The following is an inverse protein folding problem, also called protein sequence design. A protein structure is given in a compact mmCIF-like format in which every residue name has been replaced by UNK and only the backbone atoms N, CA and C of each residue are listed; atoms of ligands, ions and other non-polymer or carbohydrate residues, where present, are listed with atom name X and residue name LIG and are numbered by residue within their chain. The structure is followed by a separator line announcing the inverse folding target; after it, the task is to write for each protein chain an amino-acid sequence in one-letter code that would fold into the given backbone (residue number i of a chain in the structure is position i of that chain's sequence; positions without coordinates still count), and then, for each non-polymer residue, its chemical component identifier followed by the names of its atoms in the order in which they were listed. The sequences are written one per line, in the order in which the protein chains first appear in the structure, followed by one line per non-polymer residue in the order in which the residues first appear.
data_IF_192365754143
#
_entry.id   IF_192365754143
#
_cell.length_a   1.000
_cell.length_b   1.000
_cell.length_c   1.000
_cell.angle_alpha   90.00
_cell.angle_beta   90.00
_cell.angle_gamma   90.00
#
_symmetry.space_group_name_H-M   'P 1'
#
loop_
_entity.id
_entity.type
_entity.pdbx_description
1 polymer ?
#
# COMPACT_ATOMS: atom_id res chain seq x y z
N UNK A 1 -17.24 4.89 15.34
CA UNK A 1 -15.38 3.53 15.10
C UNK A 1 -15.79 3.40 13.26
N UNK A 2 -15.34 3.71 12.92
CA UNK A 2 -15.32 3.24 11.25
C UNK A 2 -14.80 1.99 11.13
N UNK A 3 -15.87 1.04 10.33
CA UNK A 3 -15.88 -0.32 10.30
C UNK A 3 -15.07 -0.40 9.27
N UNK A 4 -13.59 -0.84 9.17
CA UNK A 4 -13.20 -1.27 7.92
C UNK A 4 -13.35 -2.25 7.31
N UNK A 5 -13.27 -2.85 6.34
CA UNK A 5 -13.75 -4.02 5.17
C UNK A 5 -12.49 -5.03 6.40
N UNK A 6 -12.81 -6.11 6.13
CA UNK A 6 -11.55 -7.68 6.31
C UNK A 6 -10.19 -6.96 5.72
N UNK A 7 -10.41 -6.48 4.34
CA UNK A 7 -9.44 -6.32 3.32
C UNK A 7 -8.52 -5.33 3.89
N UNK A 8 -9.46 -3.73 4.43
CA UNK A 8 -9.19 -2.58 4.90
C UNK A 8 -8.37 -2.89 6.05
N UNK A 9 -8.75 -4.14 6.76
CA UNK A 9 -7.93 -4.19 7.84
C UNK A 9 -6.92 -4.94 8.16
N UNK A 10 -6.63 -5.32 6.81
CA UNK A 10 -5.48 -6.37 6.63
C UNK A 10 -4.12 -5.36 6.02
N UNK A 11 -4.50 -4.29 4.68
CA UNK A 11 -3.77 -3.62 4.37
C UNK A 11 -3.98 -1.87 5.39
N UNK A 12 -4.44 -2.03 6.46
CA UNK A 12 -4.20 -1.09 7.58
C UNK A 12 -2.91 -1.22 8.59
N UNK A 13 -2.87 -2.89 8.54
CA UNK A 13 -2.11 -3.57 9.46
C UNK A 13 -1.02 -3.66 9.11
N UNK A 14 -0.31 -3.74 7.69
CA UNK A 14 0.70 -3.90 6.23
C UNK A 14 1.21 -2.98 6.61
N UNK A 15 0.15 -1.68 6.48
CA UNK A 15 0.78 -0.13 6.44
C UNK A 15 1.51 0.49 7.69
N UNK A 16 0.49 0.37 8.58
CA UNK A 16 0.81 0.74 9.68
C UNK A 16 2.23 -0.01 10.33
N UNK A 17 2.49 -0.71 9.71
CA UNK A 17 3.92 -1.81 10.83
C UNK A 17 5.13 -1.61 9.53
N UNK A 18 4.98 -1.04 8.47
CA UNK A 18 5.90 -0.91 7.40
C UNK A 18 6.16 0.44 6.70
N UNK A 19 5.48 1.09 6.52
CA UNK A 19 5.49 2.51 6.02
C UNK A 19 5.49 3.50 6.94
N UNK A 20 6.11 3.50 7.85
CA UNK A 20 5.68 4.70 8.48
C UNK A 20 6.73 5.57 8.36
N UNK A 21 6.63 6.59 8.98
CA UNK A 21 6.97 7.86 8.45
C UNK A 21 8.40 8.13 8.79
N UNK A 22 8.95 7.36 9.80
CA UNK A 22 10.62 7.18 10.27
C UNK A 22 11.16 6.36 9.48
N UNK A 23 10.96 5.59 9.24
CA UNK A 23 11.14 4.18 7.96
C UNK A 23 11.19 4.74 6.75
N UNK A 24 10.65 5.62 5.84
CA UNK A 24 10.37 6.27 4.93
C UNK A 24 11.51 7.19 4.95
N UNK A 25 12.26 7.36 3.55
CA UNK A 25 13.12 8.85 3.39
C UNK A 25 12.41 10.06 3.56
N UNK A 26 12.79 11.37 4.05
CA UNK A 26 12.39 12.72 4.24
C UNK A 26 11.83 13.44 2.70
N UNK A 27 12.77 12.66 1.49
CA UNK A 27 12.22 12.75 0.41
C UNK A 27 12.61 11.61 -0.65
N UNK A 28 11.63 11.44 -1.22
CA UNK A 28 11.70 10.95 -2.36
C UNK A 28 12.82 10.39 -3.86
N UNK A 29 14.09 10.06 -3.21
CA UNK A 29 15.49 9.86 -4.44
C UNK A 29 14.81 9.15 -5.08
N UNK A 30 14.74 9.04 -6.15
CA UNK A 30 15.10 8.14 -7.29
C UNK A 30 15.15 6.79 -6.85
N UNK A 31 16.67 6.50 -6.36
CA UNK A 31 17.48 5.21 -6.16
C UNK A 31 16.59 4.61 -5.39
N UNK A 32 15.96 5.03 -4.13
CA UNK A 32 15.34 4.72 -3.60
C UNK A 32 13.72 4.15 -4.17
N UNK A 33 13.22 5.28 -4.91
CA UNK A 33 11.46 4.25 -5.83
C UNK A 33 12.33 3.36 -6.83
N UNK A 34 13.38 3.24 -7.11
CA UNK A 34 13.86 2.33 -8.45
C UNK A 34 14.32 1.29 -7.80
N UNK A 35 15.41 0.85 -6.44
CA UNK A 35 15.69 0.06 -5.74
C UNK A 35 15.25 -0.47 -4.76
N UNK A 36 15.01 0.20 -3.91
CA UNK A 36 14.67 -0.29 -2.67
C UNK A 36 13.02 -0.49 -2.25
N UNK A 37 12.34 0.48 -2.93
CA UNK A 37 10.43 0.23 -3.37
C UNK A 37 10.46 -0.94 -3.42
N UNK A 38 10.78 -1.48 -4.90
CA UNK A 38 10.37 -2.50 -5.66
C UNK A 38 10.51 -3.71 -4.36
N UNK A 39 11.66 -4.23 -3.42
CA UNK A 39 11.56 -5.07 -2.53
C UNK A 39 11.08 -5.06 -1.35
N UNK A 40 10.92 -3.45 -1.08
CA UNK A 40 9.98 -3.28 0.17
C UNK A 40 8.32 -3.73 -0.19
N UNK A 41 7.98 -3.47 -1.77
CA UNK A 41 6.61 -3.79 -1.99
C UNK A 41 6.49 -5.22 -2.14
N UNK A 42 7.54 -5.69 -3.05
CA UNK A 42 7.63 -7.71 -2.70
C UNK A 42 7.40 -8.12 -1.46
N UNK A 43 8.15 -7.66 -0.70
CA UNK A 43 7.92 -8.25 0.95
C UNK A 43 7.04 -7.87 1.55
N UNK A 44 5.94 -6.79 1.45
CA UNK A 44 4.32 -6.75 1.54
C UNK A 44 3.75 -7.73 1.05
N UNK A 45 3.93 -7.97 -0.66
CA UNK A 45 3.52 -8.90 -0.75
C UNK A 45 2.87 -10.19 -0.65
N UNK A 46 4.62 -10.84 -0.04
CA UNK A 46 4.37 -12.66 0.79
C UNK A 46 3.69 -11.76 1.97
N UNK A 47 3.83 -11.34 2.85
CA UNK A 47 3.15 -11.02 4.14
C UNK A 47 1.90 -11.32 3.92
N UNK A 48 0.93 -10.16 3.16
CA UNK A 48 -0.22 -10.64 3.01
C UNK A 48 -0.58 -11.43 2.29
N UNK A 49 0.14 -12.17 1.13
CA UNK A 49 -0.89 -13.69 1.17
C UNK A 49 -0.10 -14.48 1.60
N UNK A 50 0.46 -14.76 2.55
CA UNK A 50 0.79 -15.75 3.69
C UNK A 50 -0.75 -15.52 4.42
N UNK A 51 -0.82 -14.11 5.26
CA UNK A 51 -2.07 -14.18 5.89
C UNK A 51 -3.48 -14.05 5.15
N UNK A 52 -3.31 -14.61 3.56
CA UNK A 52 -5.15 -14.03 3.15
C UNK A 52 -5.05 -15.88 2.62
N UNK A 53 -6.41 -15.99 2.39
CA UNK A 53 -6.76 -17.29 1.79
C UNK A 53 -6.99 -16.76 0.32
N UNK A 54 -6.87 -18.03 -0.49
CA UNK A 54 -6.62 -17.46 -2.31
C UNK A 54 -7.65 -16.64 -2.62
N UNK A 55 -9.00 -16.89 -2.34
CA UNK A 55 -9.84 -16.18 -2.84
C UNK A 55 -9.87 -14.61 -2.41
N UNK A 56 -9.39 -14.46 -1.35
CA UNK A 56 -8.98 -13.04 -1.05
C UNK A 56 -7.72 -12.23 -1.61
N UNK A 57 -6.88 -13.37 -1.92
CA UNK A 57 -5.37 -12.34 -2.73
C UNK A 57 -5.91 -12.32 -4.15
N UNK A 58 -7.11 -12.20 -4.74
CA UNK A 58 -7.28 -11.95 -6.01
C UNK A 58 -7.85 -10.67 -5.88
N UNK A 59 -8.86 -10.62 -4.72
CA UNK A 59 -9.65 -9.49 -3.92
C UNK A 59 -8.98 -8.49 -4.09
N UNK A 60 -8.34 -8.53 -3.19
CA UNK A 60 -7.14 -7.76 -2.47
C UNK A 60 -6.20 -6.77 -3.36
N UNK A 61 -5.78 -7.78 -4.80
CA UNK A 61 -5.05 -7.40 -5.56
C UNK A 61 -5.62 -6.27 -6.64
N UNK A 62 -7.10 -6.98 -6.75
CA UNK A 62 -8.58 -5.75 -7.50
C UNK A 62 -8.74 -4.77 -6.88
N UNK A 63 -8.59 -4.88 -5.76
CA UNK A 63 -8.79 -3.15 -4.67
C UNK A 63 -7.84 -2.13 -4.97
N UNK A 64 -6.48 -3.19 -4.56
CA UNK A 64 -5.05 -2.38 -4.58
C UNK A 64 -5.02 -1.47 -6.14
N UNK A 65 -5.04 -2.30 -7.41
CA UNK A 65 -5.28 -1.20 -8.59
C UNK A 65 -6.32 -0.31 -9.10
N UNK A 66 -7.60 -1.03 -8.02
CA UNK A 66 -8.57 0.21 -8.17
C UNK A 66 -8.22 1.11 -7.46
N UNK A 67 -7.93 1.12 -6.31
CA UNK A 67 -7.41 1.98 -5.50
C UNK A 67 -6.04 3.01 -5.94
N UNK A 68 -5.13 2.68 -6.78
CA UNK A 68 -3.92 3.36 -6.88
C UNK A 68 -4.23 4.62 -8.15
N UNK A 69 -5.63 4.08 -8.83
CA UNK A 69 -6.17 5.29 -9.71
C UNK A 69 -7.23 6.58 -9.27
N UNK A 70 -7.36 6.16 -7.65
CA UNK A 70 -8.16 7.43 -7.38
C UNK A 70 -7.73 7.51 -5.96
N UNK A 71 -7.42 8.99 -6.01
CA UNK A 71 -6.75 9.44 -4.60
C UNK A 71 -7.32 10.08 -3.56
N UNK A 72 -9.46 9.70 -4.04
CA UNK A 72 -10.23 9.85 -3.01
C UNK A 72 -10.57 8.66 -2.84
N UNK A 73 -10.17 7.85 -3.06
CA UNK A 73 -10.75 6.13 -2.95
C UNK A 73 -10.43 5.94 -1.30
N UNK A 74 -11.71 4.90 -0.63
CA UNK A 74 -11.77 4.98 0.52
C UNK A 74 -10.75 3.95 1.01
N UNK A 75 -10.02 3.37 0.42
CA UNK A 75 -8.55 2.44 1.03
C UNK A 75 -7.11 3.47 1.15
N UNK A 76 -7.21 4.56 0.43
CA UNK A 76 -6.50 6.03 0.24
C UNK A 76 -6.52 5.99 1.99
N UNK A 77 -7.61 6.71 2.62
CA UNK A 77 -7.87 6.89 3.84
C UNK A 77 -7.25 6.47 4.86
N UNK A 78 -7.94 5.03 4.55
CA UNK A 78 -7.60 4.15 5.50
C UNK A 78 -5.77 3.76 5.46
N UNK A 79 -5.16 3.95 4.63
CA UNK A 79 -3.64 4.13 4.70
C UNK A 79 -2.98 5.14 5.13
N UNK A 80 -3.81 6.47 4.86
CA UNK A 80 -3.14 7.86 5.81
C UNK A 80 -3.57 7.63 7.14
N UNK A 81 -4.66 7.04 7.57
CA UNK A 81 -4.63 6.69 9.04
C UNK A 81 -3.70 5.68 9.73
N UNK A 82 -3.35 4.50 8.68
CA UNK A 82 -2.42 3.63 8.92
C UNK A 82 -0.97 4.37 9.17
N UNK A 83 -0.54 4.78 8.31
CA UNK A 83 0.40 5.36 8.26
C UNK A 83 0.67 6.54 9.02
N UNK A 84 -0.11 7.27 9.31
CA UNK A 84 -0.05 9.03 9.43
C UNK A 84 0.52 10.03 8.20
N UNK A 85 1.05 9.88 7.24
CA UNK A 85 1.32 10.29 5.98
C UNK A 85 0.29 10.91 5.31
N UNK A 86 0.38 11.53 4.96
CA UNK A 86 -0.77 12.47 4.04
C UNK A 86 -0.26 11.74 2.66
N UNK A 87 -1.18 10.80 1.62
CA UNK A 87 -0.55 10.22 0.25
C UNK A 87 -1.63 10.62 -0.66
N UNK A 88 -2.76 11.26 -0.65
CA UNK A 88 -3.67 11.71 -1.21
C UNK A 88 -3.45 13.20 -1.79
N UNK A 89 -2.80 14.38 -1.50
CA UNK A 89 -2.60 15.21 -1.67
C UNK A 89 -1.90 15.31 -2.90
N UNK A 90 -1.79 16.41 -3.97
CA UNK A 90 -1.56 16.62 -5.66
C UNK A 90 0.56 16.66 -5.36
N UNK A 91 0.87 15.58 -4.80
CA UNK A 91 2.26 16.01 -4.31
C UNK A 91 2.88 14.53 -5.14
N UNK A 92 4.16 14.28 -4.36
CA UNK A 92 5.07 13.07 -4.55
C UNK A 92 4.46 11.53 -4.18
N UNK A 93 4.31 12.20 -3.00
CA UNK A 93 3.40 11.07 -2.12
C UNK A 93 2.47 9.97 -2.89
N UNK A 94 1.98 10.90 -3.66
CA UNK A 94 0.47 10.47 -4.47
C UNK A 94 1.05 9.17 -5.59
N UNK A 95 1.98 9.86 -6.25
CA UNK A 95 2.68 9.09 -7.04
C UNK A 95 3.11 7.85 -6.54
N UNK A 96 4.22 8.33 -5.77
CA UNK A 96 4.98 7.05 -4.86
C UNK A 96 3.84 5.86 -4.31
N UNK A 97 2.73 6.22 -3.54
CA UNK A 97 2.01 5.40 -2.94
C UNK A 97 1.12 4.65 -4.16
N UNK A 98 1.04 5.03 -5.45
CA UNK A 98 0.76 4.60 -7.06
C UNK A 98 1.25 3.58 -6.89
N UNK A 99 2.36 3.68 -6.87
CA UNK A 99 3.82 2.62 -7.97
C UNK A 99 4.33 1.62 -6.31
N UNK A 100 3.90 1.79 -5.37
CA UNK A 100 4.01 0.91 -4.19
C UNK A 100 2.64 -0.14 -4.53
N UNK A 101 1.11 0.47 -4.46
CA UNK A 101 -0.24 -0.33 -4.36
C UNK A 101 0.09 -1.36 -5.68
N UNK A 102 0.52 -0.47 -7.21
CA UNK A 102 0.95 -1.45 -8.15
C UNK A 102 1.55 -2.31 -8.15
N UNK A 103 2.97 -2.29 -7.40
CA UNK A 103 3.81 -3.25 -6.71
C UNK A 103 3.47 -4.33 -6.13
N UNK A 104 3.03 -4.33 -5.37
CA UNK A 104 2.42 -5.06 -4.50
C UNK A 104 1.12 -5.84 -4.98
N UNK A 105 0.15 -5.44 -5.89
CA UNK A 105 -0.62 -5.85 -6.56
C UNK A 105 -0.27 -7.18 -7.38
N UNK A 106 0.91 -6.32 -8.45
CA UNK A 106 1.86 -7.53 -9.27
C UNK A 106 2.19 -8.76 -8.60
N UNK A 107 2.71 -8.54 -7.33
CA UNK A 107 3.74 -9.56 -6.76
C UNK A 107 2.42 -9.91 -5.43
N UNK A 108 1.58 -9.87 -5.57
CA UNK A 108 -0.02 -10.66 -5.45
C UNK A 108 -0.62 -11.68 -6.38
N UNK A 109 -0.17 -11.91 -6.90
CA UNK A 109 -0.38 -12.48 -8.47
C UNK A 109 0.56 -13.62 -9.23
N UNK A 110 1.66 -13.15 -8.51
CA UNK A 110 2.83 -14.36 -9.08
C UNK A 110 2.53 -15.87 -8.14
#
# INVERSE_FOLDING_TARGET
METYSYLQKIIWQEFSSQYLPDELPLKWEQAFIDQELPDIARRSALRLRHGLKNDHVRELSELLETSSRDPNHSLIQTICDATLIDWADESENWIVLQKVLNLIALNLKQ
#
